data_IF_836666785293
#
_entry.id   IF_836666785293
#
_cell.length_a   1.000
_cell.length_b   1.000
_cell.length_c   1.000
_cell.angle_alpha   90.00
_cell.angle_beta   90.00
_cell.angle_gamma   90.00
#
_symmetry.space_group_name_H-M   'P 1'
#
loop_
_entity.id
_entity.type
_entity.pdbx_description
1 polymer ?
#
# COMPACT_ATOMS: atom_id res chain seq x y z
N UNK A 1 21.78 -17.08 14.37
CA UNK A 1 20.54 -17.41 15.44
C UNK A 1 19.97 -16.39 14.91
N UNK A 2 19.01 -16.09 15.21
CA UNK A 2 17.77 -14.96 14.80
C UNK A 2 17.91 -14.24 15.82
N UNK A 3 17.82 -12.82 15.57
CA UNK A 3 18.05 -11.89 16.67
C UNK A 3 16.68 -11.75 16.71
N UNK A 4 17.10 -11.50 18.73
CA UNK A 4 16.02 -11.65 19.64
C UNK A 4 15.81 -9.86 20.43
N UNK A 5 14.52 -9.01 19.77
CA UNK A 5 14.13 -8.03 20.74
C UNK A 5 13.56 -7.95 21.54
N UNK A 6 13.39 -7.20 22.88
CA UNK A 6 12.35 -7.19 23.81
C UNK A 6 11.74 -5.64 23.98
N UNK A 7 11.03 -5.37 23.74
CA UNK A 7 10.57 -3.57 23.35
C UNK A 7 9.57 -3.87 24.23
N UNK A 8 10.24 -3.03 26.05
CA UNK A 8 9.62 -2.71 27.13
C UNK A 8 8.29 -1.68 27.35
N UNK A 9 7.86 -2.18 27.93
CA UNK A 9 7.09 -0.64 28.48
C UNK A 9 5.94 0.19 27.48
N UNK A 10 5.74 -1.08 26.75
CA UNK A 10 4.63 -0.84 25.08
C UNK A 10 3.42 -0.62 26.00
N UNK A 11 2.45 0.50 25.66
CA UNK A 11 1.06 0.40 26.06
C UNK A 11 -0.05 -0.25 24.56
N UNK A 12 -0.61 -1.42 25.10
CA UNK A 12 -1.17 -1.95 23.69
C UNK A 12 -2.62 -1.06 24.26
N UNK A 13 -3.37 -1.57 23.23
CA UNK A 13 -4.58 -0.75 22.66
C UNK A 13 -5.34 -1.71 23.31
N UNK A 14 -6.91 -1.44 23.78
CA UNK A 14 -7.49 -2.13 24.73
C UNK A 14 -7.16 -3.16 25.89
N UNK A 15 -5.40 -2.94 26.54
CA UNK A 15 -5.30 -3.45 27.23
C UNK A 15 -4.94 -2.52 28.66
N UNK A 16 -4.87 -2.58 29.91
CA UNK A 16 -4.30 -1.92 30.90
C UNK A 16 -3.17 -2.31 31.48
N UNK A 17 -2.97 -0.84 32.12
CA UNK A 17 -0.50 -0.98 32.17
C UNK A 17 -0.02 -1.12 30.87
N UNK A 18 1.41 -1.49 31.39
CA UNK A 18 2.87 -1.99 30.09
C UNK A 18 2.52 -3.08 30.11
N UNK A 19 3.13 -3.37 29.04
CA UNK A 19 3.59 -4.78 28.03
C UNK A 19 4.92 -4.68 28.01
N UNK A 20 5.84 -6.07 27.78
CA UNK A 20 6.55 -6.14 26.69
C UNK A 20 6.38 -7.19 25.79
N UNK A 21 6.67 -6.52 24.58
CA UNK A 21 6.74 -7.25 23.33
C UNK A 21 8.03 -8.32 22.77
N UNK A 22 8.00 -9.12 23.01
CA UNK A 22 9.03 -10.22 22.59
C UNK A 22 9.31 -10.57 21.24
N UNK A 23 10.01 -10.26 20.20
CA UNK A 23 10.19 -10.80 19.05
C UNK A 23 11.42 -11.85 18.58
N UNK A 24 11.36 -12.49 18.25
CA UNK A 24 12.60 -13.72 17.30
C UNK A 24 12.58 -13.18 15.56
N UNK A 25 13.66 -12.69 14.92
CA UNK A 25 13.11 -11.88 13.74
C UNK A 25 11.66 -11.36 13.36
N UNK A 26 10.85 -11.41 12.44
CA UNK A 26 9.67 -11.46 12.31
C UNK A 26 8.54 -11.80 13.57
N UNK A 27 8.39 -12.21 14.02
CA UNK A 27 7.67 -13.00 15.13
C UNK A 27 7.68 -12.68 16.21
N UNK A 28 6.76 -12.32 16.88
CA UNK A 28 6.46 -11.99 18.11
C UNK A 28 6.25 -13.52 19.21
N UNK A 29 7.21 -13.72 19.39
CA UNK A 29 7.20 -14.68 21.06
C UNK A 29 6.41 -14.83 22.22
N UNK A 30 5.95 -13.17 22.61
CA UNK A 30 5.38 -13.22 23.70
C UNK A 30 5.25 -11.63 24.07
N UNK A 31 3.98 -11.38 24.61
CA UNK A 31 3.58 -9.94 24.98
C UNK A 31 3.13 -10.46 26.92
N UNK A 32 3.98 -9.93 27.37
CA UNK A 32 3.31 -9.93 28.58
C UNK A 32 4.27 -9.08 29.74
N UNK A 33 3.40 -8.63 30.88
CA UNK A 33 4.01 -7.72 31.90
C UNK A 33 5.47 -8.53 32.69
N UNK A 34 6.43 -7.18 32.37
CA UNK A 34 7.64 -7.50 32.93
C UNK A 34 8.17 -8.84 32.49
N UNK A 35 8.20 -8.79 31.15
CA UNK A 35 8.57 -9.96 30.55
C UNK A 35 10.33 -10.16 30.09
N UNK A 36 10.42 -8.89 29.23
CA UNK A 36 11.72 -8.84 28.90
C UNK A 36 12.99 -9.09 29.78
N UNK A 37 12.97 -9.25 31.09
CA UNK A 37 14.16 -10.27 31.94
C UNK A 37 14.55 -11.61 31.80
N UNK A 38 13.39 -12.45 30.82
CA UNK A 38 13.49 -13.64 30.86
C UNK A 38 14.16 -14.13 29.49
N UNK A 39 14.24 -13.25 28.61
CA UNK A 39 15.27 -13.15 27.54
C UNK A 39 16.69 -12.05 27.94
N UNK A 40 17.73 -13.49 28.56
CA UNK A 40 19.07 -12.91 28.59
C UNK A 40 19.73 -12.54 27.51
N UNK A 41 19.62 -12.36 26.07
CA UNK A 41 20.57 -12.55 24.99
C UNK A 41 19.73 -11.46 24.41
N UNK A 42 18.46 -10.99 24.69
CA UNK A 42 17.21 -9.88 23.83
C UNK A 42 18.09 -8.76 23.88
N UNK A 43 18.20 -8.15 22.50
CA UNK A 43 18.51 -6.58 22.53
C UNK A 43 17.16 -5.90 23.34
N UNK A 44 17.26 -4.80 24.31
CA UNK A 44 16.22 -4.12 24.75
C UNK A 44 16.09 -2.62 24.31
N UNK A 45 14.87 -2.38 23.90
CA UNK A 45 14.35 -1.38 23.21
C UNK A 45 12.84 -0.69 24.57
N UNK A 46 13.45 0.37 25.10
CA UNK A 46 12.27 0.91 26.04
C UNK A 46 10.96 1.64 25.16
N UNK A 47 10.45 1.63 25.07
CA UNK A 47 9.34 2.38 24.56
C UNK A 47 8.87 3.28 25.30
N UNK A 48 8.76 3.57 26.56
CA UNK A 48 8.31 4.70 27.65
C UNK A 48 6.98 5.00 27.44
N UNK A 49 6.44 4.15 27.31
CA UNK A 49 4.53 3.88 27.28
C UNK A 49 4.42 4.56 26.03
N UNK A 50 4.70 4.61 25.02
CA UNK A 50 4.17 4.46 23.62
C UNK A 50 3.55 3.61 23.59
N UNK A 51 2.48 3.88 22.82
CA UNK A 51 0.78 3.25 22.33
C UNK A 51 2.05 2.10 20.64
N UNK A 52 1.39 0.94 21.14
CA UNK A 52 1.68 -0.13 19.91
C UNK A 52 0.54 -0.55 19.70
N UNK A 53 0.41 -0.45 18.68
CA UNK A 53 -1.07 -1.38 17.93
C UNK A 53 -0.59 -2.00 16.47
N UNK A 54 -1.49 -2.58 15.69
CA UNK A 54 -1.51 -2.93 14.33
C UNK A 54 -1.51 -2.52 13.64
N UNK A 55 -0.61 -2.56 12.33
CA UNK A 55 -0.54 -1.69 11.29
C UNK A 55 -1.53 -1.27 10.70
N UNK A 56 -1.70 -0.26 10.12
CA UNK A 56 -2.80 0.21 9.21
C UNK A 56 -2.97 -0.49 8.21
N UNK A 57 -3.94 -0.53 7.46
CA UNK A 57 -4.50 -1.27 6.41
C UNK A 57 -4.91 0.16 5.31
N UNK A 58 -4.62 0.39 4.21
CA UNK A 58 -4.88 1.33 3.08
C UNK A 58 -6.16 0.43 2.04
N UNK A 59 -7.16 0.38 1.97
CA UNK A 59 -8.40 -0.57 1.83
C UNK A 59 -8.44 0.03 0.38
N UNK A 60 -8.20 1.19 -0.07
CA UNK A 60 -8.59 1.89 -1.41
C UNK A 60 -7.83 3.19 -1.56
N UNK A 61 -6.69 3.04 -2.32
CA UNK A 61 -5.87 3.97 -3.15
C UNK A 61 -5.57 3.87 -5.02
N UNK A 62 -5.38 4.46 -5.25
CA UNK A 62 -4.66 4.37 -6.89
C UNK A 62 -3.60 5.30 -6.97
N UNK A 63 -2.17 3.79 -6.86
CA UNK A 63 -1.22 4.24 -6.90
C UNK A 63 -0.67 4.24 -8.34
N UNK A 64 -1.14 4.06 -8.89
CA UNK A 64 -1.15 3.96 -10.57
C UNK A 64 -1.35 5.86 -11.04
N UNK A 65 -2.13 6.45 -10.63
CA UNK A 65 -2.47 7.55 -10.81
C UNK A 65 -1.82 8.95 -9.61
N UNK A 66 -1.68 8.74 -8.30
CA UNK A 66 -1.23 9.51 -7.29
C UNK A 66 -0.24 10.56 -7.65
N UNK A 67 -0.12 11.59 -7.08
CA UNK A 67 0.46 12.90 -7.80
C UNK A 67 0.19 13.39 -8.93
N UNK A 68 -1.24 13.12 -9.53
CA UNK A 68 -0.99 13.63 -11.18
C UNK A 68 -1.42 15.00 -11.15
N UNK A 69 -1.89 15.43 -9.88
CA UNK A 69 -2.40 17.18 -10.14
C UNK A 69 -1.63 17.84 -11.33
N UNK A 70 -0.70 17.21 -10.87
CA UNK A 70 0.09 18.31 -11.81
C UNK A 70 0.60 18.55 -13.41
N UNK A 71 -0.26 17.47 -14.06
CA UNK A 71 -0.72 16.98 -15.45
C UNK A 71 -1.16 17.98 -15.73
N UNK A 72 -0.74 18.71 -16.86
CA UNK A 72 -1.89 19.46 -17.44
C UNK A 72 -3.05 18.79 -18.46
N UNK A 73 -4.17 19.44 -18.07
CA UNK A 73 -5.40 18.59 -18.42
C UNK A 73 -6.35 19.54 -18.22
N UNK A 74 -7.58 19.36 -19.12
CA UNK A 74 -9.15 20.88 -19.44
C UNK A 74 -8.76 21.35 -18.10
N UNK A 75 -9.04 22.83 -17.89
CA UNK A 75 -10.20 22.93 -16.46
C UNK A 75 -11.17 22.61 -16.27
N UNK A 76 -11.45 22.23 -14.75
CA UNK A 76 -12.34 21.28 -14.54
C UNK A 76 -13.27 21.93 -13.90
N UNK A 77 -14.45 22.57 -13.84
CA UNK A 77 -15.51 23.50 -13.41
C UNK A 77 -16.19 22.66 -12.41
N UNK A 78 -16.65 21.42 -12.53
CA UNK A 78 -17.53 21.18 -11.43
C UNK A 78 -16.70 20.34 -10.72
N UNK A 79 -15.96 19.78 -10.11
CA UNK A 79 -15.17 19.37 -8.75
C UNK A 79 -16.32 17.71 -8.85
N UNK A 80 -16.70 16.91 -9.70
CA UNK A 80 -17.62 15.97 -9.77
C UNK A 80 -16.56 14.69 -9.41
N UNK A 81 -17.03 13.59 -9.17
CA UNK A 81 -16.47 12.53 -9.69
C UNK A 81 -15.79 12.00 -11.17
N UNK A 82 -16.93 12.32 -11.97
CA UNK A 82 -16.94 11.84 -13.30
C UNK A 82 -16.15 12.67 -14.46
N UNK A 83 -16.65 14.17 -13.97
CA UNK A 83 -15.17 14.95 -14.49
C UNK A 83 -13.24 14.16 -14.35
N UNK A 84 -13.23 14.48 -13.06
CA UNK A 84 -11.98 13.61 -12.37
C UNK A 84 -11.62 12.07 -13.26
N UNK A 85 -12.51 11.81 -13.35
CA UNK A 85 -12.52 10.58 -14.48
C UNK A 85 -12.33 10.54 -15.63
N UNK A 86 -12.65 11.61 -16.53
CA UNK A 86 -12.82 12.22 -17.99
C UNK A 86 -11.33 12.83 -17.57
N UNK A 87 -10.97 13.53 -17.01
CA UNK A 87 -9.14 14.44 -16.90
C UNK A 87 -8.44 13.18 -17.15
N UNK A 88 -8.78 12.03 -15.87
CA UNK A 88 -7.85 10.84 -15.90
C UNK A 88 -8.08 10.05 -17.24
N UNK A 89 -8.74 9.79 -17.49
CA UNK A 89 -9.09 9.34 -19.32
C UNK A 89 -7.84 9.75 -20.23
N UNK A 90 -8.29 11.19 -20.25
CA UNK A 90 -7.49 12.15 -21.45
C UNK A 90 -6.20 12.40 -20.85
N UNK A 91 -5.77 12.14 -20.19
CA UNK A 91 -4.27 12.37 -19.68
C UNK A 91 -2.86 10.91 -19.09
N UNK A 92 -3.90 10.06 -18.84
CA UNK A 92 -3.21 8.43 -18.80
C UNK A 92 -2.21 8.38 -19.52
N UNK A 93 -2.28 8.66 -20.63
CA UNK A 93 -1.03 8.05 -21.86
C UNK A 93 -0.25 9.23 -22.07
N UNK A 94 -0.42 10.58 -20.87
CA UNK A 94 1.18 10.93 -21.24
C UNK A 94 2.14 10.45 -20.30
N UNK A 95 1.57 9.82 -19.35
CA UNK A 95 2.79 9.12 -18.39
C UNK A 95 3.15 7.81 -18.95
N UNK A 96 4.57 7.52 -18.66
CA UNK A 96 5.71 6.55 -19.23
C UNK A 96 5.06 5.57 -17.79
N UNK A 97 5.77 4.61 -17.85
CA UNK A 97 5.88 3.49 -17.01
C UNK A 97 6.56 3.72 -15.50
N UNK A 98 8.12 4.67 -16.21
CA UNK A 98 8.58 5.01 -14.91
C UNK A 98 8.47 6.22 -14.28
N UNK A 99 7.47 7.13 -14.56
CA UNK A 99 7.16 8.11 -13.88
C UNK A 99 5.82 7.63 -13.44
N UNK A 100 5.31 6.83 -13.54
CA UNK A 100 4.15 5.52 -12.92
C UNK A 100 4.81 5.15 -11.56
N UNK A 101 5.99 4.54 -11.72
CA UNK A 101 7.13 4.18 -10.41
C UNK A 101 6.99 4.63 -9.66
N UNK A 102 7.55 6.35 -10.05
CA UNK A 102 8.53 6.85 -9.36
C UNK A 102 7.45 7.44 -8.19
N UNK A 103 5.76 7.69 -8.88
CA UNK A 103 5.18 8.38 -8.24
C UNK A 103 4.30 7.34 -7.28
N UNK A 104 3.89 6.34 -7.55
CA UNK A 104 3.84 5.12 -6.77
C UNK A 104 4.84 4.71 -5.70
N UNK A 105 5.77 4.96 -5.76
CA UNK A 105 7.07 4.68 -4.56
C UNK A 105 6.68 5.99 -3.93
N UNK A 106 6.70 7.46 -4.01
CA UNK A 106 6.66 8.49 -3.11
C UNK A 106 5.03 8.58 -2.68
N UNK A 107 4.17 7.34 -3.34
CA UNK A 107 2.92 7.36 -2.22
C UNK A 107 3.15 6.37 -1.53
N UNK A 108 3.69 5.11 -1.77
CA UNK A 108 3.93 4.03 -0.96
C UNK A 108 4.89 4.80 0.28
N UNK A 109 6.05 5.66 0.16
CA UNK A 109 7.25 5.88 1.38
C UNK A 109 5.87 6.39 2.14
N UNK A 110 5.16 7.20 1.72
CA UNK A 110 3.79 8.40 2.56
C UNK A 110 2.80 7.52 3.08
N UNK A 111 2.42 6.76 2.70
CA UNK A 111 1.49 5.37 3.06
C UNK A 111 2.65 4.77 4.40
N UNK A 112 3.52 4.16 4.33
CA UNK A 112 4.68 3.41 5.19
C UNK A 112 4.77 4.28 6.54
N UNK A 113 4.86 5.78 5.86
CA UNK A 113 5.33 7.04 7.46
C UNK A 113 4.23 7.05 7.93
N UNK A 114 2.79 6.75 7.90
CA UNK A 114 1.99 7.10 8.35
C UNK A 114 2.05 5.58 9.00
N UNK A 115 2.11 4.55 8.88
CA UNK A 115 2.00 2.78 9.64
C UNK A 115 1.25 2.35 8.98
N UNK A 116 0.75 2.67 7.70
CA UNK A 116 0.39 1.51 6.53
C UNK A 116 1.19 0.47 6.08
N UNK A 117 0.90 -0.61 6.44
CA UNK A 117 1.55 -2.15 5.88
C UNK A 117 1.08 -2.86 4.68
N UNK A 118 -0.01 -2.46 4.46
CA UNK A 118 -0.90 -3.40 3.71
C UNK A 118 -1.89 -2.62 2.92
N UNK A 119 -1.77 -2.52 1.23
CA UNK A 119 -2.34 -1.20 0.60
C UNK A 119 -2.85 -2.02 -0.89
N UNK A 120 -4.00 -2.03 -0.61
CA UNK A 120 -5.33 -2.07 -1.72
C UNK A 120 -4.94 -1.44 -2.58
N UNK A 121 -4.79 -1.62 -3.89
CA UNK A 121 -4.66 -0.60 -4.77
C UNK A 121 -5.26 -0.38 -5.91
N UNK A 122 -6.19 -0.11 -6.41
CA UNK A 122 -6.94 -0.15 -7.46
C UNK A 122 -6.78 0.38 -9.02
N UNK A 123 -5.86 -0.40 -9.80
CA UNK A 123 -5.39 -0.21 -10.74
C UNK A 123 -5.94 0.51 -12.43
N UNK A 124 -6.10 1.22 -12.86
CA UNK A 124 -6.93 1.21 -14.22
C UNK A 124 -6.39 0.36 -15.53
N UNK A 125 -7.37 -0.60 -15.81
CA UNK A 125 -6.81 -1.43 -16.78
C UNK A 125 -7.62 -1.36 -18.00
N UNK A 126 -8.60 0.38 -18.29
CA UNK A 126 -9.09 0.55 -19.10
C UNK A 126 -8.08 1.63 -20.46
N UNK A 127 -6.67 0.29 -19.95
CA UNK A 127 -5.58 1.39 -21.73
C UNK A 127 -5.37 -0.28 -21.77
N UNK A 128 -5.22 -0.64 -23.11
CA UNK A 128 -4.91 -1.98 -23.80
C UNK A 128 -3.49 -1.88 -24.10
N UNK A 129 -2.52 -1.07 -23.65
CA UNK A 129 -1.22 -1.35 -23.21
C UNK A 129 -0.62 -1.81 -21.80
N UNK A 130 -1.56 -1.71 -20.99
CA UNK A 130 -1.36 -1.91 -19.85
C UNK A 130 -0.16 -1.38 -18.87
N UNK A 131 0.08 -0.28 -19.68
CA UNK A 131 1.01 0.48 -19.03
C UNK A 131 1.39 1.09 -17.74
N UNK A 132 0.19 1.55 -16.86
CA UNK A 132 0.28 1.53 -15.43
C UNK A 132 -0.08 0.15 -14.56
N UNK A 133 -0.89 -0.79 -15.40
CA UNK A 133 -0.61 -2.38 -14.66
C UNK A 133 0.54 -2.90 -14.43
N UNK A 134 1.36 -2.66 -15.86
CA UNK A 134 2.77 -3.51 -16.03
C UNK A 134 3.76 -2.77 -14.66
N UNK A 135 3.72 -1.44 -14.57
CA UNK A 135 4.32 -0.74 -13.96
C UNK A 135 3.83 -1.02 -12.45
N UNK A 136 2.77 -1.33 -12.19
CA UNK A 136 2.43 -1.52 -10.43
C UNK A 136 3.01 -3.28 -10.14
N UNK A 137 2.68 -4.57 -11.05
CA UNK A 137 3.09 -5.25 -10.81
C UNK A 137 5.08 -5.07 -10.86
N UNK A 138 5.46 -4.40 -11.52
CA UNK A 138 6.86 -4.19 -10.88
C UNK A 138 7.10 -3.69 -9.62
N UNK A 139 6.67 -2.38 -9.49
CA UNK A 139 6.33 -2.13 -8.21
C UNK A 139 6.06 -3.18 -7.03
N UNK A 140 4.88 -3.70 -6.90
CA UNK A 140 4.46 -4.52 -5.63
C UNK A 140 5.91 -5.41 -5.73
N UNK A 141 6.35 -6.25 -6.87
CA UNK A 141 7.43 -7.53 -6.47
C UNK A 141 8.89 -6.48 -5.89
N UNK A 142 8.86 -5.27 -6.33
CA UNK A 142 10.29 -4.44 -5.67
C UNK A 142 10.26 -3.86 -4.59
N UNK A 143 8.97 -3.82 -4.01
CA UNK A 143 8.57 -3.10 -2.60
C UNK A 143 8.29 -4.47 -1.43
N UNK A 144 7.94 -5.51 -1.51
CA UNK A 144 6.99 -6.83 -1.16
C UNK A 144 7.91 -7.20 0.29
N UNK A 145 9.42 -7.18 0.31
CA UNK A 145 9.81 -7.01 1.70
C UNK A 145 9.73 -5.62 2.71
N UNK A 146 8.82 -4.65 2.27
CA UNK A 146 8.51 -3.64 2.98
C UNK A 146 6.65 -3.39 3.14
N UNK A 147 6.49 -3.53 1.94
CA UNK A 147 4.84 -3.69 2.24
C UNK A 147 4.22 -4.43 1.72
N UNK A 148 3.20 -5.00 2.21
CA UNK A 148 2.06 -6.33 1.17
C UNK A 148 1.30 -5.06 0.02
N UNK A 149 1.10 -5.46 -0.64
CA UNK A 149 0.53 -4.98 -1.73
C UNK A 149 -0.48 -5.70 -2.87
N UNK A 150 -1.54 -5.11 -2.47
CA UNK A 150 -3.37 -6.13 -3.53
C UNK A 150 -3.47 -5.08 -4.54
N UNK A 151 -3.47 -6.05 -5.68
CA UNK A 151 -3.75 -5.17 -6.94
C UNK A 151 -5.00 -5.56 -7.34
N UNK A 152 -6.09 -4.50 -7.12
CA UNK A 152 -7.24 -4.64 -8.05
C UNK A 152 -6.97 -4.20 -9.30
N UNK A 153 -7.87 -5.12 -10.63
CA UNK A 153 -7.84 -4.89 -12.14
C UNK A 153 -9.14 -3.85 -11.92
N UNK A 154 -8.62 -2.56 -12.21
CA UNK A 154 -10.14 -1.65 -11.99
C UNK A 154 -10.40 -0.98 -13.47
N UNK A 155 -11.70 -1.65 -13.90
CA UNK A 155 -12.18 -0.40 -15.28
C UNK A 155 -12.38 0.73 -14.70
N UNK A 156 -11.74 1.59 -14.83
CA UNK A 156 -11.89 3.07 -14.21
C UNK A 156 -13.01 3.50 -15.13
N UNK A 157 -13.02 3.25 -16.70
CA UNK A 157 -13.90 4.02 -17.50
C UNK A 157 -15.07 3.01 -17.33
N UNK A 158 -15.25 2.14 -16.70
CA UNK A 158 -16.49 0.46 -16.40
C UNK A 158 -16.68 -0.35 -17.42
N UNK A 159 -16.40 -1.41 -16.47
CA UNK A 159 -16.42 -2.64 -17.42
C UNK A 159 -17.09 -2.61 -18.94
N UNK A 160 -18.11 -2.66 -18.95
CA UNK A 160 -19.12 -2.50 -20.45
C UNK A 160 -18.99 -0.94 -21.04
N UNK A 161 -18.95 -0.29 -20.43
CA UNK A 161 -18.80 0.89 -20.87
C UNK A 161 -17.42 1.50 -21.67
N UNK A 162 -16.36 0.37 -21.51
CA UNK A 162 -15.17 1.01 -22.32
C UNK A 162 -15.05 -0.51 -23.15
N UNK A 163 -14.68 0.00 -24.51
CA UNK A 163 -14.56 -1.23 -25.52
C UNK A 163 -13.56 -2.36 -24.90
N UNK A 164 -14.10 -3.53 -25.18
CA UNK A 164 -13.27 -4.69 -24.64
C UNK A 164 -13.28 -4.82 -23.30
N UNK A 165 -13.59 -3.56 -22.61
CA UNK A 165 -13.14 -3.42 -20.79
C UNK A 165 -13.27 -4.89 -20.34
N UNK A 166 -14.62 -5.98 -20.30
CA UNK A 166 -14.48 -6.95 -19.51
C UNK A 166 -13.11 -8.18 -20.14
N UNK A 167 -12.79 -7.87 -21.35
CA UNK A 167 -11.39 -8.63 -21.51
C UNK A 167 -10.45 -8.12 -21.33
N UNK A 168 -10.46 -7.16 -21.03
CA UNK A 168 -8.95 -5.80 -20.17
C UNK A 168 -9.00 -6.55 -18.63
N UNK A 169 -10.00 -6.33 -18.25
CA UNK A 169 -10.02 -6.92 -16.74
C UNK A 169 -9.44 -8.40 -17.01
N UNK A 170 -10.21 -9.51 -17.69
CA UNK A 170 -9.57 -11.04 -17.83
C UNK A 170 -8.21 -10.72 -18.14
N UNK A 171 -7.69 -10.15 -18.71
CA UNK A 171 -6.13 -10.12 -18.80
C UNK A 171 -5.44 -9.93 -17.94
N UNK A 172 -5.71 -8.58 -17.47
CA UNK A 172 -5.21 -8.12 -16.01
C UNK A 172 -4.72 -9.65 -14.91
N UNK A 173 -6.07 -9.86 -14.84
CA UNK A 173 -6.35 -11.13 -13.71
C UNK A 173 -4.99 -11.98 -14.57
N UNK A 174 -4.94 -12.44 -15.03
CA UNK A 174 -3.86 -13.03 -16.42
C UNK A 174 -2.70 -12.93 -15.79
N UNK A 175 -2.47 -11.46 -15.97
CA UNK A 175 -1.02 -10.91 -15.83
C UNK A 175 -0.76 -10.95 -13.80
N UNK A 176 -1.43 -11.03 -13.51
CA UNK A 176 -1.14 -11.30 -11.62
C UNK A 176 -1.86 -10.18 -10.79
N UNK A 177 -3.26 -9.27 -11.67
CA UNK A 177 -3.76 -9.00 -10.46
C UNK A 177 -4.88 -9.93 -9.51
N UNK A 178 -4.51 -9.53 -8.09
CA UNK A 178 -5.18 -10.16 -7.07
C UNK A 178 -6.57 -10.57 -7.19
N UNK A 179 -7.25 -9.70 -7.62
CA UNK A 179 -8.60 -9.46 -7.55
C UNK A 179 -9.03 -8.64 -9.31
#
# INVERSE_FOLDING_TARGET
MRKIIAYKNAKLRHREGLYDIVTEGEKIIGIAKDSAGKYSDAEIVDLGGRLVCEPYVESHIHLDYVYTADIPAEETASGTLFEAIEKWSGSKHQLSKEDIKKRAYKGILTEMRNGVQYIRTHVDVTDPEFTAFQAMLEVKEEVKDKVDIQLIAFPQEGMYAYRDGDKLVEQALKMGADV
#
